data_IF_055778857548
#
_entry.id   IF_055778857548
#
_cell.length_a   1.000
_cell.length_b   1.000
_cell.length_c   1.000
_cell.angle_alpha   90.00
_cell.angle_beta   90.00
_cell.angle_gamma   90.00
#
_symmetry.space_group_name_H-M   'P 1'
#
loop_
_entity.id
_entity.type
_entity.pdbx_description
1 polymer ?
#
# COMPACT_ATOMS: atom_id res chain seq x y z
N UNK A 1 7.07 2.16 -16.06
CA UNK A 1 6.98 0.54 -15.69
C UNK A 1 5.20 0.54 -15.32
N UNK A 2 4.30 -0.43 -16.05
CA UNK A 2 2.93 -0.30 -16.02
C UNK A 2 2.99 -0.15 -14.36
N UNK A 3 1.72 -0.05 -14.10
CA UNK A 3 0.72 -0.52 -12.76
C UNK A 3 0.56 -2.10 -12.29
N UNK A 4 -0.38 -2.15 -13.34
CA UNK A 4 -0.67 -3.84 -13.44
C UNK A 4 0.44 -4.52 -13.52
N UNK A 5 1.62 -4.26 -14.02
CA UNK A 5 2.83 -5.44 -14.49
C UNK A 5 3.63 -5.21 -12.91
N UNK A 6 3.64 -4.04 -12.05
CA UNK A 6 4.08 -3.91 -10.80
C UNK A 6 3.56 -4.52 -9.97
N UNK A 7 2.33 -4.63 -9.87
CA UNK A 7 1.61 -5.41 -8.80
C UNK A 7 0.66 -6.30 -8.75
N UNK A 8 1.15 -7.01 -10.39
CA UNK A 8 1.35 -8.81 -10.80
C UNK A 8 2.51 -9.14 -9.93
N UNK A 9 4.10 -8.71 -10.43
CA UNK A 9 5.01 -9.24 -9.56
C UNK A 9 5.01 -9.19 -7.72
N UNK A 10 4.48 -8.18 -7.13
CA UNK A 10 4.16 -7.97 -6.10
C UNK A 10 3.09 -9.16 -5.53
N UNK A 11 1.98 -9.57 -6.47
CA UNK A 11 0.72 -10.27 -6.13
C UNK A 11 2.23 -11.84 -6.12
N UNK A 12 2.33 -12.16 -6.69
CA UNK A 12 2.92 -13.22 -6.92
C UNK A 12 4.13 -13.83 -5.90
N UNK A 13 4.90 -12.57 -5.08
CA UNK A 13 5.18 -13.03 -4.03
C UNK A 13 4.54 -12.07 -3.01
N UNK A 14 3.60 -12.16 -2.44
CA UNK A 14 2.52 -12.02 -1.44
C UNK A 14 2.84 -12.66 -0.43
N UNK A 15 2.73 -13.64 -0.38
CA UNK A 15 3.14 -15.31 0.79
C UNK A 15 1.74 -14.73 1.42
N UNK A 16 2.25 -14.20 2.72
CA UNK A 16 1.21 -14.23 3.82
C UNK A 16 1.26 -13.13 4.17
N UNK A 17 1.31 -12.03 3.56
CA UNK A 17 1.39 -10.34 3.50
C UNK A 17 0.12 -10.38 3.76
N UNK A 18 -0.66 -9.58 4.51
CA UNK A 18 -1.45 -8.30 4.77
C UNK A 18 -1.57 -7.31 3.67
N UNK A 19 -2.30 -7.09 2.92
CA UNK A 19 -2.13 -5.77 1.86
C UNK A 19 -3.03 -4.47 2.66
N UNK A 20 -2.78 -3.55 2.88
CA UNK A 20 -3.59 -2.32 2.81
C UNK A 20 -3.49 -1.52 1.57
N UNK A 21 -4.52 -1.28 0.90
CA UNK A 21 -4.28 -0.49 -0.22
C UNK A 21 -4.58 0.73 0.46
N UNK A 22 -3.97 1.76 -0.35
CA UNK A 22 -4.87 3.25 -0.59
C UNK A 22 -5.36 3.28 -1.40
N UNK A 23 -7.04 4.04 -0.83
CA UNK A 23 -7.78 4.43 -2.35
C UNK A 23 -6.83 5.20 -3.51
N UNK A 24 -7.77 4.16 -4.95
CA UNK A 24 -7.03 4.52 -5.98
C UNK A 24 -7.19 3.47 -6.35
N UNK A 25 -6.63 4.07 -8.24
CA UNK A 25 -6.51 2.48 -8.90
C UNK A 25 -5.51 1.24 -8.70
N UNK A 26 -4.42 1.78 -8.22
CA UNK A 26 -3.96 0.30 -7.51
C UNK A 26 -4.41 -0.29 -6.52
N UNK A 27 -5.42 -0.43 -6.26
CA UNK A 27 -6.25 -1.22 -4.91
C UNK A 27 -7.37 -1.89 -5.84
N UNK A 28 -8.28 -1.33 -7.25
CA UNK A 28 -8.71 -1.92 -7.83
C UNK A 28 -8.07 -3.02 -8.73
N UNK A 29 -6.99 -2.73 -9.18
CA UNK A 29 -5.85 -3.63 -9.57
C UNK A 29 -5.36 -4.72 -9.27
N UNK A 30 -5.14 -4.43 -7.62
CA UNK A 30 -5.00 -4.96 -6.35
C UNK A 30 -6.37 -6.38 -6.41
N UNK A 31 -7.17 -5.69 -6.30
CA UNK A 31 -8.37 -6.87 -6.59
C UNK A 31 -8.62 -7.72 -7.60
N UNK A 32 -8.15 -7.12 -8.56
CA UNK A 32 -8.57 -7.27 -10.06
C UNK A 32 -7.60 -8.51 -9.92
N UNK A 33 -6.74 -8.91 -9.40
CA UNK A 33 -5.56 -9.43 -9.83
C UNK A 33 -5.66 -10.57 -8.34
N UNK A 34 -6.00 -10.54 -7.16
CA UNK A 34 -6.06 -10.84 -5.84
C UNK A 34 -7.32 -11.44 -5.44
N UNK A 35 -8.24 -10.94 -5.73
CA UNK A 35 -9.78 -11.06 -4.88
C UNK A 35 -9.33 -11.11 -3.47
N UNK A 36 -8.45 -10.25 -2.94
CA UNK A 36 -7.91 -10.88 -1.86
C UNK A 36 -8.76 -10.66 -0.37
N UNK A 37 -9.59 -10.83 0.04
CA UNK A 37 -10.48 -10.64 1.58
C UNK A 37 -9.98 -10.44 2.49
N UNK A 38 -8.11 -10.71 2.98
CA UNK A 38 -7.30 -10.74 3.78
C UNK A 38 -6.52 -9.49 3.22
N UNK A 39 -7.05 -8.37 2.35
CA UNK A 39 -6.22 -7.45 2.01
C UNK A 39 -7.38 -6.28 2.54
N UNK A 40 -7.24 -5.35 2.92
CA UNK A 40 -7.94 -4.15 3.35
C UNK A 40 -7.43 -2.83 2.01
N UNK A 41 -9.06 -2.64 1.22
CA UNK A 41 -8.73 -1.32 0.48
C UNK A 41 -9.78 -0.36 1.03
N UNK A 42 -8.69 1.18 1.74
CA UNK A 42 -8.89 2.22 2.18
C UNK A 42 -9.96 2.88 1.02
N UNK A 43 -10.95 3.34 1.40
CA UNK A 43 -12.65 3.30 1.19
C UNK A 43 -12.50 5.18 1.56
N UNK A 44 -12.84 5.87 1.00
CA UNK A 44 -12.96 7.56 1.20
C UNK A 44 -11.96 8.36 2.44
N UNK A 45 -11.07 7.85 2.72
CA UNK A 45 -10.13 8.29 3.99
C UNK A 45 -8.54 8.21 3.17
N UNK A 46 -8.44 8.57 2.18
CA UNK A 46 -7.14 9.36 1.42
C UNK A 46 -5.70 9.40 2.14
N UNK A 47 -4.55 9.00 2.19
CA UNK A 47 -3.82 9.21 3.23
C UNK A 47 -3.62 8.40 4.37
N UNK A 48 -4.87 7.67 4.04
CA UNK A 48 -4.45 6.76 6.17
C UNK A 48 -4.32 5.40 5.63
N UNK A 49 -4.07 4.91 4.75
CA UNK A 49 -3.35 3.43 4.40
C UNK A 49 -2.29 3.43 5.36
N UNK A 50 -1.70 4.25 5.05
CA UNK A 50 0.45 3.99 5.82
C UNK A 50 0.36 3.89 7.09
N UNK A 51 -0.85 4.74 7.34
CA UNK A 51 -1.32 4.55 9.45
C UNK A 51 -2.12 3.49 9.87
N UNK A 52 -2.84 2.82 9.33
CA UNK A 52 -3.76 1.87 8.86
C UNK A 52 -2.91 0.22 9.57
N UNK A 53 -2.03 0.45 8.22
CA UNK A 53 -1.28 -0.84 8.01
C UNK A 53 -0.24 -0.78 9.23
N UNK A 54 0.60 0.41 9.35
CA UNK A 54 1.54 0.60 10.68
C UNK A 54 0.57 0.11 11.88
N UNK A 55 -0.78 0.38 12.07
CA UNK A 55 -1.58 0.06 13.61
C UNK A 55 -1.82 -1.85 13.26
N UNK A 56 -1.42 -2.40 11.94
CA UNK A 56 -1.55 -4.00 11.79
C UNK A 56 -0.21 -4.10 12.39
N UNK A 57 0.56 -3.62 11.71
CA UNK A 57 2.30 -4.18 11.56
C UNK A 57 2.42 -4.53 13.40
N UNK A 58 2.29 -3.67 14.59
CA UNK A 58 2.30 -3.35 15.61
C UNK A 58 1.32 -4.28 16.29
N UNK A 59 0.17 -4.64 15.71
CA UNK A 59 -0.71 -5.38 16.49
C UNK A 59 -0.31 -7.12 16.13
N UNK A 60 0.30 -7.10 14.71
CA UNK A 60 0.75 -8.24 14.63
C UNK A 60 1.86 -8.80 14.17
N UNK A 61 2.79 -8.33 14.92
CA UNK A 61 4.61 -8.69 14.79
C UNK A 61 5.37 -9.63 14.03
N UNK A 62 4.16 -10.80 13.99
CA UNK A 62 4.71 -11.78 13.16
C UNK A 62 4.58 -12.24 11.97
N UNK A 63 3.36 -11.37 11.34
CA UNK A 63 2.53 -11.49 10.13
C UNK A 63 3.17 -10.17 9.10
N UNK A 64 3.77 -10.39 7.87
CA UNK A 64 4.11 -9.18 7.38
C UNK A 64 3.26 -8.60 6.54
N UNK A 65 3.40 -6.85 6.34
CA UNK A 65 2.14 -6.28 6.46
C UNK A 65 2.50 -5.37 5.11
N UNK A 66 2.11 -4.94 4.21
CA UNK A 66 2.40 -4.34 3.38
C UNK A 66 1.13 -3.01 3.06
N UNK A 67 2.04 -1.88 2.40
CA UNK A 67 0.88 -0.98 2.85
C UNK A 67 1.14 -0.79 0.73
N UNK A 68 -0.06 -1.01 -0.10
CA UNK A 68 0.60 -0.18 -1.44
C UNK A 68 -0.32 0.89 -1.18
N UNK A 69 0.04 1.93 -1.18
CA UNK A 69 -0.12 3.30 -1.03
C UNK A 69 0.18 3.88 -2.64
N UNK A 70 -0.26 5.67 -2.70
CA UNK A 70 -0.28 5.92 -3.70
C UNK A 70 0.41 7.09 -3.58
N UNK A 71 1.31 8.29 -4.46
CA UNK A 71 1.61 9.19 -4.14
C UNK A 71 1.00 10.24 -4.14
N UNK A 72 -0.08 10.61 -4.67
CA UNK A 72 -1.40 11.29 -4.10
C UNK A 72 -1.54 10.95 -2.69
N UNK A 73 -2.10 9.92 -2.12
CA UNK A 73 -1.93 9.66 -0.75
C UNK A 73 -1.47 10.08 0.57
N UNK A 74 0.03 9.32 -0.02
CA UNK A 74 1.11 9.72 0.64
C UNK A 74 1.58 11.04 0.95
N UNK A 75 1.15 12.35 0.01
CA UNK A 75 1.26 13.53 0.11
C UNK A 75 0.24 14.10 0.84
N UNK A 76 -0.96 13.52 1.03
CA UNK A 76 -1.99 14.09 2.26
C UNK A 76 -1.47 13.54 3.37
N UNK A 77 -0.79 13.12 3.40
CA UNK A 77 -0.24 12.02 5.02
C UNK A 77 1.10 11.84 4.93
N UNK A 78 2.23 12.93 4.78
CA UNK A 78 3.24 12.70 4.62
C UNK A 78 4.22 12.41 6.04
N UNK A 79 2.99 13.07 7.06
CA UNK A 79 3.90 13.18 8.74
C UNK A 79 3.84 11.32 8.33
N UNK A 80 3.13 10.33 8.09
CA UNK A 80 3.09 8.89 8.20
C UNK A 80 4.97 8.64 8.34
N UNK A 81 5.12 9.18 7.39
CA UNK A 81 6.68 8.50 7.72
C UNK A 81 7.81 8.04 8.95
N UNK A 82 7.40 9.48 9.81
CA UNK A 82 7.64 10.27 10.98
C UNK A 82 7.51 8.88 11.72
N UNK A 83 6.02 8.79 12.08
CA UNK A 83 5.68 7.69 12.91
C UNK A 83 6.05 6.38 12.31
N UNK A 84 5.97 5.68 11.05
CA UNK A 84 6.72 4.33 10.57
C UNK A 84 8.08 4.98 11.09
N UNK A 85 8.64 5.84 10.84
CA UNK A 85 10.22 5.32 11.42
C UNK A 85 10.18 5.55 13.06
N UNK A 86 9.57 5.96 13.68
CA UNK A 86 9.52 6.31 15.40
C UNK A 86 9.09 4.85 15.74
N UNK A 87 7.83 4.21 15.10
CA UNK A 87 8.00 3.29 15.51
C UNK A 87 8.85 1.77 14.74
N UNK A 88 9.09 1.78 14.00
CA UNK A 88 9.82 0.72 13.41
C UNK A 88 9.42 -0.90 13.45
N UNK A 89 8.50 -0.85 13.12
CA UNK A 89 7.93 -2.31 12.63
C UNK A 89 8.87 -3.14 12.16
N UNK A 90 8.98 -4.60 12.21
CA UNK A 90 10.30 -5.16 12.01
C UNK A 90 9.32 -6.01 10.86
N UNK A 91 7.95 -5.89 10.21
CA UNK A 91 7.49 -6.80 9.68
C UNK A 91 6.60 -5.97 8.51
N UNK A 92 6.83 -4.25 8.38
CA UNK A 92 6.07 -3.45 7.63
C UNK A 92 6.70 -2.97 6.47
N UNK A 93 6.03 -3.03 4.88
CA UNK A 93 6.62 -2.55 3.99
C UNK A 93 5.75 -1.54 3.21
N UNK A 94 6.38 -0.61 2.59
CA UNK A 94 5.66 0.69 2.46
C UNK A 94 5.86 0.68 0.75
N UNK A 95 4.97 0.32 -0.08
CA UNK A 95 5.57 0.97 -1.30
C UNK A 95 4.61 2.18 -1.89
N UNK A 96 5.00 2.96 -2.84
CA UNK A 96 4.50 3.74 -3.32
C UNK A 96 4.31 3.29 -4.84
N UNK A 97 2.85 3.24 -5.42
CA UNK A 97 3.17 3.97 -6.34
C UNK A 97 2.53 5.23 -7.12
N UNK A 98 3.82 5.26 -7.37
CA UNK A 98 4.11 6.93 -8.09
C UNK A 98 4.01 6.90 -9.81
N UNK A 99 2.37 7.49 -10.01
CA UNK A 99 2.55 7.41 -11.70
C UNK A 99 2.36 9.09 -11.85
N UNK A 100 2.81 10.04 -10.77
CA UNK A 100 2.61 11.69 -11.32
C UNK A 100 1.29 12.43 -11.17
N UNK A 101 -0.01 11.58 -11.17
CA UNK A 101 -1.08 12.12 -11.26
C UNK A 101 -2.32 11.82 -10.51
N UNK A 102 -3.39 12.70 -10.04
CA UNK A 102 -4.13 12.15 -9.46
C UNK A 102 -4.92 11.48 -10.62
N UNK A 103 -5.44 10.18 -10.56
CA UNK A 103 -5.56 8.91 -11.85
C UNK A 103 -7.25 8.94 -12.08
N UNK A 104 -7.75 9.15 -10.57
CA UNK A 104 -9.00 8.58 -10.58
C UNK A 104 -9.77 10.02 -10.84
N UNK A 105 -9.25 11.26 -10.81
CA UNK A 105 -10.15 12.52 -10.43
C UNK A 105 -9.95 13.05 -12.16
N UNK A 106 -9.47 12.49 -13.69
CA UNK A 106 -9.30 13.12 -15.01
C UNK A 106 -7.55 12.93 -15.10
N UNK A 107 -6.62 12.54 -13.87
CA UNK A 107 -5.11 12.57 -14.70
C UNK A 107 -4.49 14.24 -14.31
N UNK A 108 -5.35 14.78 -13.31
CA UNK A 108 -4.56 16.17 -13.01
C UNK A 108 -3.43 15.50 -12.30
N UNK A 109 -2.83 16.20 -12.84
CA UNK A 109 -1.51 17.15 -12.13
C UNK A 109 -1.14 16.56 -10.94
N UNK A 110 0.03 15.85 -10.52
CA UNK A 110 0.33 15.78 -8.50
C UNK A 110 0.90 17.51 -8.59
N UNK A 111 0.33 17.57 -6.92
CA UNK A 111 0.96 19.27 -6.50
C UNK A 111 2.59 19.23 -6.82
N UNK A 112 3.12 18.35 -6.31
CA UNK A 112 4.94 18.68 -6.23
C UNK A 112 5.07 18.36 -7.91
N UNK A 113 4.47 17.98 -8.99
CA UNK A 113 4.66 17.73 -10.51
C UNK A 113 6.36 17.12 -10.21
N UNK A 114 6.54 15.61 -10.16
CA UNK A 114 7.75 15.49 -9.84
C UNK A 114 8.82 15.88 -9.55
N UNK A 115 8.98 16.77 -8.33
CA UNK A 115 10.19 17.94 -7.90
C UNK A 115 10.56 17.48 -6.25
N UNK A 116 9.78 16.24 -6.31
CA UNK A 116 9.87 15.69 -4.64
C UNK A 116 10.45 13.84 -5.28
N UNK A 117 11.62 14.08 -3.75
CA UNK A 117 12.29 12.66 -3.93
C UNK A 117 11.84 11.75 -2.29
N UNK A 118 10.57 11.08 -2.92
CA UNK A 118 9.99 10.44 -2.02
C UNK A 118 10.67 9.68 -1.06
N UNK A 119 11.93 8.68 -1.77
CA UNK A 119 12.57 7.38 -1.35
C UNK A 119 13.26 8.65 -0.15
N UNK A 120 14.41 9.96 -0.29
CA UNK A 120 15.25 10.25 0.20
C UNK A 120 14.19 11.06 1.37
N UNK A 121 12.79 11.56 1.13
CA UNK A 121 12.29 11.62 2.39
C UNK A 121 11.85 10.55 3.42
N UNK A 122 11.46 9.71 2.81
CA UNK A 122 11.58 8.45 3.89
C UNK A 122 12.95 8.05 4.61
N UNK A 123 14.05 8.19 3.84
CA UNK A 123 15.80 8.09 4.66
C UNK A 123 15.59 9.42 5.62
N UNK A 124 15.30 10.65 5.23
CA UNK A 124 15.38 11.69 5.97
C UNK A 124 14.57 11.29 7.31
N UNK A 125 13.02 10.97 7.24
CA UNK A 125 12.55 10.38 8.30
C UNK A 125 12.93 9.59 9.03
N UNK A 126 14.15 8.58 8.40
CA UNK A 126 14.66 7.72 9.63
C UNK A 126 13.92 6.47 9.06
N UNK A 127 13.75 6.07 8.45
CA UNK A 127 13.16 5.08 7.03
C UNK A 127 14.76 4.51 6.82
N UNK A 128 15.52 3.88 7.23
CA UNK A 128 17.15 2.53 6.61
C UNK A 128 17.17 2.89 5.25
N UNK A 129 15.91 1.78 4.89
CA UNK A 129 15.87 0.96 4.02
C UNK A 129 14.42 1.70 2.68
N UNK A 130 15.21 2.60 2.16
CA UNK A 130 13.87 3.21 1.24
C UNK A 130 14.84 3.57 -0.13
N UNK A 131 14.48 3.16 -1.41
CA UNK A 131 14.66 3.21 -2.67
C UNK A 131 13.54 3.94 -3.61
N UNK A 132 13.94 4.05 -4.82
CA UNK A 132 13.15 4.06 -6.32
C UNK A 132 13.69 2.90 -7.11
N UNK A 133 12.37 2.46 -7.71
CA UNK A 133 12.84 1.42 -8.91
C UNK A 133 11.99 1.59 -10.32
N UNK A 134 12.06 2.21 -11.01
CA UNK A 134 12.08 2.64 -12.39
C UNK A 134 11.59 1.55 -13.50
N UNK A 135 12.06 0.62 -13.56
CA UNK A 135 11.26 -0.47 -14.12
C UNK A 135 10.86 -1.96 -13.65
N UNK A 136 10.38 -2.62 -14.59
CA UNK A 136 9.84 -4.35 -14.07
C UNK A 136 10.81 -4.98 -13.53
N UNK A 137 11.78 -4.61 -14.29
CA UNK A 137 13.43 -6.04 -14.27
C UNK A 137 13.98 -5.60 -12.79
N UNK A 138 13.97 -4.28 -11.91
CA UNK A 138 14.52 -4.14 -10.85
C UNK A 138 13.41 -4.81 -9.90
N UNK A 139 12.68 -4.19 -10.18
CA UNK A 139 11.37 -4.83 -9.32
C UNK A 139 11.61 -6.34 -8.83
N UNK A 140 12.06 -7.06 -10.13
CA UNK A 140 11.67 -8.65 -10.12
C UNK A 140 13.09 -8.82 -9.34
N UNK A 141 14.20 -8.25 -9.90
CA UNK A 141 15.34 -8.21 -8.90
C UNK A 141 15.74 -8.29 -7.76
N UNK A 142 14.84 -6.98 -7.44
CA UNK A 142 15.34 -6.28 -6.01
C UNK A 142 14.23 -7.13 -4.59
N UNK A 143 13.24 -7.14 -5.27
CA UNK A 143 11.82 -7.82 -4.17
C UNK A 143 12.00 -8.47 -3.57
N UNK A 144 13.11 -9.55 -3.97
CA UNK A 144 13.56 -10.82 -3.11
C UNK A 144 13.92 -10.14 -1.52
N UNK A 145 14.67 -9.16 -2.10
CA UNK A 145 15.53 -8.99 -0.70
C UNK A 145 14.96 -7.52 -0.03
N UNK A 146 14.04 -6.59 -0.77
CA UNK A 146 13.38 -5.62 -0.32
C UNK A 146 12.83 -6.33 0.82
N UNK A 147 11.60 -7.66 0.59
CA UNK A 147 11.13 -8.40 0.97
C UNK A 147 11.71 -9.24 2.54
N UNK A 148 12.83 -9.30 2.62
CA UNK A 148 13.78 -9.72 3.32
C UNK A 148 14.11 -9.04 4.42
N UNK A 149 13.86 -7.29 4.45
CA UNK A 149 14.59 -6.13 4.78
C UNK A 149 14.27 -6.27 6.73
N UNK A 150 14.79 -6.56 7.80
CA UNK A 150 14.47 -6.36 8.90
C UNK A 150 14.24 -4.11 9.36
N UNK A 151 12.88 -4.20 9.66
CA UNK A 151 12.18 -3.19 9.92
C UNK A 151 11.39 -2.47 8.56
N UNK A 152 10.73 -1.48 8.45
CA UNK A 152 9.96 -0.38 7.82
C UNK A 152 11.12 -0.78 6.73
N UNK A 153 10.76 -1.00 4.85
CA UNK A 153 11.28 -0.89 3.89
C UNK A 153 10.63 0.40 3.46
N UNK A 154 10.83 0.90 2.48
CA UNK A 154 10.08 2.40 1.70
C UNK A 154 10.57 1.96 0.36
N UNK A 155 9.70 1.33 -0.41
CA UNK A 155 9.91 1.55 -2.10
C UNK A 155 9.03 2.06 -2.97
N UNK A 156 9.57 3.35 -3.68
CA UNK A 156 8.77 4.17 -4.77
C UNK A 156 8.70 3.34 -6.07
N UNK A 157 7.57 2.67 -5.96
CA UNK A 157 7.59 2.23 -7.77
C UNK A 157 7.13 3.32 -8.41
N UNK A 158 8.11 3.59 -9.78
CA UNK A 158 7.76 4.64 -10.54
C UNK A 158 7.11 4.29 -11.69
N UNK A 159 5.56 4.31 -12.52
CA UNK A 159 4.85 4.09 -13.24
C UNK A 159 4.31 4.88 -14.51
N UNK A 160 3.73 4.31 -15.18
CA UNK A 160 3.35 5.20 -15.99
C UNK A 160 1.86 5.81 -15.83
N UNK A 161 2.12 7.39 -16.20
CA UNK A 161 0.08 7.13 -15.84
C UNK A 161 -0.75 6.64 -17.05
N UNK A 162 -1.85 6.45 -16.64
CA UNK A 162 -2.80 5.49 -17.63
C UNK A 162 -3.85 6.11 -17.97
N UNK A 163 -4.11 6.34 -19.49
CA UNK A 163 -5.03 7.07 -19.69
C UNK A 163 -6.69 6.42 -20.00
N UNK A 164 -5.95 4.79 -20.74
CA UNK A 164 -7.39 4.11 -20.89
C UNK A 164 -8.06 3.50 -19.59
N UNK A 165 -8.03 4.00 -18.08
CA UNK A 165 -7.90 3.37 -17.03
C UNK A 165 -9.29 2.97 -16.52
N UNK A 166 -10.46 3.60 -17.09
CA UNK A 166 -11.79 3.14 -16.92
C UNK A 166 -12.14 1.40 -16.88
N UNK A 167 -11.19 0.84 -17.63
CA UNK A 167 -10.99 -0.90 -17.87
C UNK A 167 -11.31 -1.68 -16.76
N UNK A 168 -10.93 -1.47 -15.23
CA UNK A 168 -11.05 -2.14 -14.58
C UNK A 168 -12.47 -1.97 -13.96
N UNK A 169 -13.07 -2.53 -14.05
CA UNK A 169 -14.65 -2.13 -12.81
C UNK A 169 -13.87 -1.80 -11.65
N UNK A 170 -14.41 -0.94 -10.71
CA UNK A 170 -14.21 -0.83 -9.36
C UNK A 170 -14.47 -1.85 -8.67
N UNK A 171 -13.60 -1.73 -7.72
CA UNK A 171 -14.38 -3.13 -6.75
C UNK A 171 -16.10 -2.12 -5.98
N UNK A 172 -16.74 -3.26 -6.38
CA UNK A 172 -18.25 -2.93 -6.24
C UNK A 172 -18.23 -2.89 -4.49
N UNK A 173 -17.42 -2.51 -3.91
CA UNK A 173 -16.79 -2.64 -2.42
C UNK A 173 -17.76 -1.54 -1.94
N UNK A 174 -18.82 -1.71 -0.94
CA UNK A 174 -19.37 -1.02 -0.21
C UNK A 174 -17.94 -1.02 1.17
N UNK A 175 -17.66 0.69 1.54
CA UNK A 175 -16.60 0.84 2.25
C UNK A 175 -17.25 0.01 4.45
N UNK A 176 -18.40 0.41 4.56
CA UNK A 176 -18.81 -0.36 5.84
C UNK A 176 -19.05 -1.86 5.45
N UNK A 177 -18.91 -2.16 4.40
CA UNK A 177 -19.53 -4.12 4.00
C UNK A 177 -17.75 -4.06 4.02
N UNK A 178 -16.21 -3.63 3.70
CA UNK A 178 -15.28 -4.27 3.72
C UNK A 178 -14.79 -4.53 4.76
N UNK A 179 -14.60 -2.83 5.77
CA UNK A 179 -13.95 -3.33 7.15
C UNK A 179 -14.72 -4.93 7.88
N UNK A 180 -16.05 -4.97 7.50
CA UNK A 180 -16.22 -6.65 8.45
C UNK A 180 -15.62 -7.46 7.57
N UNK A 181 -15.61 -7.90 6.12
CA UNK A 181 -15.35 -8.19 5.54
C UNK A 181 -13.76 -8.74 5.59
N UNK A 182 -12.91 -7.52 5.74
CA UNK A 182 -11.65 -7.67 6.05
C UNK A 182 -11.52 -8.24 7.69
N UNK A 183 -11.82 -7.78 8.54
CA UNK A 183 -12.29 -8.03 9.86
C UNK A 183 -12.41 -9.36 10.42
N UNK A 184 -13.26 -9.86 9.63
CA UNK A 184 -13.68 -11.25 9.44
C UNK A 184 -12.33 -12.14 8.79
N UNK A 185 -12.47 -11.86 7.58
CA UNK A 185 -10.95 -12.48 7.17
C UNK A 185 -9.69 -12.57 8.52
N UNK A 186 -9.69 -11.53 9.02
CA UNK A 186 -8.48 -11.94 9.78
C UNK A 186 -9.09 -12.86 11.09
N UNK A 187 -10.12 -12.66 11.72
CA UNK A 187 -10.48 -13.68 12.87
C UNK A 187 -10.45 -15.23 11.92
N UNK A 188 -11.18 -15.35 11.11
CA UNK A 188 -10.60 -16.69 10.64
C UNK A 188 -9.53 -17.11 10.36
N UNK A 189 -8.50 -16.27 9.92
CA UNK A 189 -6.57 -16.72 9.92
C UNK A 189 -5.97 -16.79 10.75
N UNK A 190 -6.18 -15.29 11.60
CA UNK A 190 -5.08 -15.98 13.22
C UNK A 190 -6.35 -16.28 14.62
N UNK A 191 -7.56 -16.83 14.31
CA UNK A 191 -8.37 -17.46 15.38
C UNK A 191 -8.18 -16.09 16.83
N UNK A 192 -8.34 -14.64 16.08
CA UNK A 192 -8.96 -13.76 16.97
C UNK A 192 -10.15 -13.23 16.66
N UNK A 193 -10.74 -12.26 17.62
CA UNK A 193 -11.99 -11.64 18.02
C UNK A 193 -11.61 -10.47 17.44
N UNK A 194 -12.01 -10.02 16.16
CA UNK A 194 -12.36 -8.41 15.74
C UNK A 194 -13.64 -7.75 16.61
N UNK A 195 -14.47 -8.68 16.00
CA UNK A 195 -15.82 -7.52 16.07
C UNK A 195 -16.34 -8.60 17.25
N UNK A 196 -16.28 -7.92 18.60
CA UNK A 196 -16.56 -8.57 19.63
C UNK A 196 -18.31 -7.97 19.90
N UNK A 197 -19.23 -8.55 21.45
CA UNK A 197 -20.10 -7.84 21.21
C UNK A 197 -20.54 -6.40 22.02
N UNK A 198 -19.34 -5.90 21.95
CA UNK A 198 -18.97 -4.28 22.71
C UNK A 198 -18.72 -3.66 21.17
N UNK A 199 -19.94 -2.84 20.77
CA UNK A 199 -19.90 -1.62 19.47
C UNK A 199 -19.27 -0.28 20.31
N UNK A 200 -18.40 -0.13 19.97
CA UNK A 200 -18.64 1.65 20.18
C UNK A 200 -18.98 2.09 18.44
#
# INVERSE_FOLDING_TARGET
>A
MKTSDALAVLAARRNDAIVVCALGMAANEWWALTRSEDSFYMHGAMGFAASFALGLALALPQTPVWVLNADGSLCMNLGCLLTEAGQSPPNLKHFVVDNGVYQTVGAVPMVNQGRTDYAAMARAAGIAHARTLEDLAALERELPAILSEAGPSFTVLRVDPERDFLGTPPMTYEGAEMKYRFGRALERRFGIVVFGPQGY
#
